data_IF_879536029911
#
_entry.id   IF_879536029911
#
_cell.length_a   1.000
_cell.length_b   1.000
_cell.length_c   1.000
_cell.angle_alpha   90.00
_cell.angle_beta   90.00
_cell.angle_gamma   90.00
#
_symmetry.space_group_name_H-M   'P 1'
#
loop_
_entity.id
_entity.type
_entity.pdbx_description
1 polymer ?
#
# COMPACT_ATOMS: atom_id res chain seq x y z
N UNK A 1 5.13 -13.74 0.93
CA UNK A 1 3.92 -12.96 0.91
C UNK A 1 3.42 -12.80 -0.34
N UNK A 2 1.73 -13.05 0.18
CA UNK A 2 1.56 -12.13 -1.38
C UNK A 2 0.93 -10.88 -0.62
N UNK A 3 1.28 -9.77 -1.34
CA UNK A 3 1.13 -8.27 -0.85
C UNK A 3 0.10 -7.36 -1.71
N UNK A 4 -0.83 -6.64 -1.55
CA UNK A 4 -1.45 -5.77 -1.81
C UNK A 4 -1.11 -4.49 -2.03
N UNK A 5 -0.79 -3.37 -2.49
CA UNK A 5 -0.72 -2.27 -2.48
C UNK A 5 -2.40 -1.33 -2.86
N UNK A 6 -3.05 -0.93 -2.21
CA UNK A 6 -4.40 -0.56 -2.03
C UNK A 6 -3.64 1.50 -2.47
N UNK A 7 -3.61 1.70 -3.53
CA UNK A 7 -2.87 2.76 -4.03
C UNK A 7 -1.43 3.39 -4.32
N UNK A 8 -1.30 2.61 -5.48
CA UNK A 8 0.19 2.52 -5.70
C UNK A 8 0.72 3.80 -6.34
N UNK A 9 0.35 4.82 -5.54
CA UNK A 9 1.30 6.34 -5.43
C UNK A 9 1.91 6.67 -5.46
N UNK A 10 3.03 7.49 -4.58
CA UNK A 10 4.26 8.02 -4.60
C UNK A 10 4.62 7.01 -3.09
N UNK A 11 4.08 6.94 -2.41
CA UNK A 11 4.02 6.35 -0.64
C UNK A 11 4.22 4.58 -1.06
N UNK A 12 2.51 4.23 -1.69
CA UNK A 12 2.23 2.92 -1.99
C UNK A 12 3.31 2.06 -3.15
N UNK A 13 3.28 3.00 -4.08
CA UNK A 13 4.61 2.97 -5.29
C UNK A 13 5.93 2.41 -4.80
N UNK A 14 6.77 3.29 -3.87
CA UNK A 14 8.02 3.55 -3.04
C UNK A 14 8.26 2.18 -2.30
N UNK A 15 7.33 1.72 -1.27
CA UNK A 15 7.28 0.61 -0.04
C UNK A 15 6.55 -0.52 -1.22
N UNK A 16 5.79 -0.61 -2.08
CA UNK A 16 5.74 -2.00 -2.68
C UNK A 16 6.58 -2.31 -3.46
N UNK A 17 7.74 -1.14 -4.37
CA UNK A 17 9.09 -1.86 -4.96
C UNK A 17 10.06 -2.03 -4.43
N UNK A 18 9.97 -1.74 -3.05
CA UNK A 18 10.93 -2.41 -2.49
C UNK A 18 11.00 -3.63 -1.66
N UNK A 19 9.12 -4.05 -1.46
CA UNK A 19 8.97 -5.27 -0.79
C UNK A 19 9.22 -6.44 -2.43
N UNK A 20 8.74 -5.31 -3.60
CA UNK A 20 8.97 -6.26 -4.84
C UNK A 20 9.94 -6.90 -4.72
N UNK A 21 11.33 -6.32 -5.06
CA UNK A 21 12.68 -5.63 -4.97
C UNK A 21 13.23 -7.18 -3.95
N UNK A 22 12.28 -7.35 -2.35
CA UNK A 22 12.98 -8.22 -1.61
C UNK A 22 12.20 -9.68 -2.18
N UNK A 23 11.68 -9.71 -3.21
CA UNK A 23 11.06 -11.03 -3.78
C UNK A 23 9.72 -11.51 -3.14
N UNK A 24 8.72 -10.33 -2.40
CA UNK A 24 7.55 -10.66 -2.15
C UNK A 24 6.83 -10.70 -3.70
N UNK A 25 5.33 -11.47 -3.66
CA UNK A 25 4.87 -11.45 -4.67
C UNK A 25 3.40 -10.11 -4.31
N UNK A 26 3.93 -9.07 -5.28
CA UNK A 26 2.80 -7.47 -5.12
C UNK A 26 2.38 -7.49 -6.54
N UNK A 27 1.40 -6.80 -6.20
CA UNK A 27 -0.35 -6.38 -6.77
C UNK A 27 -0.41 -5.10 -6.37
N UNK A 28 -0.12 -4.28 -7.43
CA UNK A 28 -0.17 -2.79 -7.23
C UNK A 28 -1.50 -2.40 -7.71
N UNK A 29 -2.74 -1.66 -6.63
CA UNK A 29 -3.85 -1.26 -7.19
C UNK A 29 -3.54 0.38 -7.97
N UNK A 30 -3.39 0.50 -9.16
CA UNK A 30 -3.35 2.40 -9.32
C UNK A 30 -4.06 2.00 -10.81
N UNK A 31 -4.40 3.82 -10.95
CA UNK A 31 -5.54 4.30 -11.75
C UNK A 31 -5.18 4.79 -13.06
N UNK A 32 -5.35 5.07 -14.34
CA UNK A 32 -5.11 6.20 -15.22
C UNK A 32 -3.98 6.12 -15.50
N UNK A 33 -3.67 7.20 -16.14
CA UNK A 33 -1.96 7.39 -17.27
C UNK A 33 -1.03 6.50 -16.30
N UNK A 34 -0.98 6.86 -15.13
CA UNK A 34 0.41 6.24 -14.24
C UNK A 34 -0.07 4.41 -13.86
N UNK A 35 -0.93 3.78 -13.78
CA UNK A 35 -1.00 2.52 -14.24
C UNK A 35 -0.50 2.00 -15.55
N UNK A 36 -1.17 2.93 -16.42
CA UNK A 36 -1.01 2.81 -17.99
C UNK A 36 0.99 2.54 -18.06
N UNK A 37 1.54 3.45 -17.47
CA UNK A 37 2.60 3.62 -18.05
C UNK A 37 3.35 2.24 -16.75
N UNK A 38 3.10 2.03 -15.65
CA UNK A 38 3.50 0.69 -15.18
C UNK A 38 3.13 -0.18 -15.48
N UNK A 39 2.01 -0.55 -16.51
CA UNK A 39 2.07 -1.99 -17.38
C UNK A 39 3.28 -1.98 -18.90
N UNK A 40 3.33 -0.80 -18.89
CA UNK A 40 4.34 -0.76 -20.47
C UNK A 40 5.50 -0.93 -19.97
N UNK A 41 6.23 -0.44 -18.75
CA UNK A 41 7.50 -0.10 -18.63
C UNK A 41 8.05 -0.52 -16.80
N UNK A 42 7.01 -1.13 -16.50
CA UNK A 42 7.25 -1.50 -14.49
C UNK A 42 6.82 -0.03 -14.19
N UNK A 43 7.63 0.06 -12.32
CA UNK A 43 7.56 0.87 -11.77
C UNK A 43 8.84 1.29 -11.37
N UNK A 44 9.02 2.54 -11.65
CA UNK A 44 10.62 2.84 -11.64
C UNK A 44 10.53 3.86 -10.41
N UNK A 45 11.53 3.68 -9.35
CA UNK A 45 11.59 4.13 -8.28
C UNK A 45 12.96 5.07 -8.47
N UNK A 46 13.23 6.48 -7.98
CA UNK A 46 14.51 7.47 -8.12
C UNK A 46 14.53 7.53 -6.51
N UNK A 47 15.42 7.04 -5.92
CA UNK A 47 15.95 7.17 -4.44
C UNK A 47 17.40 8.05 -4.39
N UNK A 48 17.99 7.82 -3.28
CA UNK A 48 19.14 8.28 -2.90
C UNK A 48 20.45 7.58 -3.41
N UNK A 49 19.77 6.42 -3.24
CA UNK A 49 21.06 5.30 -3.38
C UNK A 49 20.95 4.95 -5.17
N UNK A 50 20.09 5.60 -5.75
CA UNK A 50 20.30 5.38 -7.16
C UNK A 50 18.55 5.23 -7.61
N UNK A 51 18.45 4.46 -8.86
CA UNK A 51 17.08 4.46 -9.62
C UNK A 51 17.17 2.67 -9.90
N UNK A 52 16.00 2.54 -9.75
CA UNK A 52 15.73 1.34 -10.08
C UNK A 52 14.05 0.84 -10.55
N UNK A 53 13.72 0.01 -11.41
CA UNK A 53 12.73 -0.28 -12.19
C UNK A 53 12.06 -1.87 -11.00
N UNK A 54 11.06 -1.89 -11.21
CA UNK A 54 10.42 -3.53 -10.87
C UNK A 54 9.57 -4.05 -11.84
N UNK A 55 9.64 -4.63 -12.25
CA UNK A 55 8.03 -5.89 -12.90
C UNK A 55 7.12 -6.00 -11.84
N UNK A 56 5.74 -6.11 -12.19
CA UNK A 56 5.14 -6.26 -10.97
C UNK A 56 3.69 -6.09 -11.86
N UNK A 57 2.39 -7.17 -11.08
CA UNK A 57 1.02 -7.04 -11.28
C UNK A 57 0.34 -5.90 -10.80
N UNK A 58 -0.25 -4.70 -11.94
CA UNK A 58 -0.19 -3.35 -12.31
C UNK A 58 -1.93 -3.67 -12.71
N UNK A 59 -3.10 -3.25 -11.75
CA UNK A 59 -4.43 -3.54 -12.11
C UNK A 59 -5.05 -2.13 -11.36
N UNK A 60 -6.19 -1.91 -11.75
CA UNK A 60 -7.31 -1.39 -11.48
C UNK A 60 -8.64 -2.05 -11.27
N UNK A 61 -8.15 -3.47 -11.02
CA UNK A 61 -9.15 -4.34 -10.70
C UNK A 61 -8.99 -4.32 -9.35
N UNK A 62 -9.36 -3.93 -8.10
CA UNK A 62 -9.36 -4.76 -6.82
C UNK A 62 -9.72 -6.11 -6.29
N UNK A 63 -10.44 -6.83 -7.30
CA UNK A 63 -10.24 -8.48 -7.47
C UNK A 63 -8.97 -8.96 -6.97
N UNK A 64 -8.27 -8.62 -7.75
CA UNK A 64 -7.30 -8.75 -7.76
C UNK A 64 -6.06 -9.29 -5.93
N UNK A 65 -7.25 -8.56 -5.41
CA UNK A 65 -6.57 -8.61 -3.73
C UNK A 65 -6.99 -9.57 -2.80
N UNK A 66 -7.67 -10.44 -3.97
CA UNK A 66 -8.54 -11.67 -2.89
C UNK A 66 -8.12 -12.46 -1.94
N UNK A 67 -6.17 -12.92 -2.42
CA UNK A 67 -6.08 -13.66 -1.62
C UNK A 67 -4.66 -13.04 -1.27
N UNK A 68 -4.42 -11.91 -0.96
CA UNK A 68 -3.40 -11.12 -0.15
C UNK A 68 -3.40 -11.09 1.27
N UNK A 69 -2.44 -11.48 1.92
CA UNK A 69 -2.01 -11.54 3.42
C UNK A 69 -1.68 -10.30 3.77
N UNK A 70 -1.22 -9.35 3.05
CA UNK A 70 -1.23 -8.50 3.92
C UNK A 70 -1.93 -7.32 2.12
N UNK A 71 -2.66 -6.16 3.17
CA UNK A 71 -2.55 -4.93 2.49
C UNK A 71 -1.88 -3.90 3.02
N UNK A 72 -1.13 -2.89 2.14
CA UNK A 72 -0.67 -1.37 2.03
C UNK A 72 -1.99 -0.55 1.60
N UNK A 73 -2.62 -0.08 3.17
CA UNK A 73 -3.52 1.22 2.37
C UNK A 73 -2.89 2.51 1.84
N UNK A 74 -2.66 2.86 0.80
CA UNK A 74 -1.80 4.07 0.73
C UNK A 74 -3.27 4.90 -0.10
N UNK A 75 -4.15 5.07 -0.24
CA UNK A 75 -5.06 5.31 -1.18
C UNK A 75 -5.39 6.78 -0.47
N UNK A 76 -5.76 7.81 -1.18
CA UNK A 76 -6.06 8.82 -0.21
C UNK A 76 -7.35 9.25 0.15
N UNK A 77 -7.56 9.95 1.29
CA UNK A 77 -8.53 10.13 2.16
C UNK A 77 -9.66 9.63 2.05
N UNK A 78 -10.34 10.65 1.15
CA UNK A 78 -11.47 10.64 0.26
C UNK A 78 -12.47 9.15 -0.30
N UNK A 79 -10.95 8.24 -0.70
CA UNK A 79 -11.23 7.21 -0.87
C UNK A 79 -11.23 5.89 -0.12
N UNK A 80 -10.77 6.29 0.93
CA UNK A 80 -10.77 5.02 2.14
C UNK A 80 -11.72 4.19 2.23
N UNK A 81 -12.88 4.87 2.58
CA UNK A 81 -14.08 4.28 2.81
C UNK A 81 -14.54 3.02 1.60
N UNK A 82 -14.83 4.05 0.72
CA UNK A 82 -15.17 3.34 -0.53
C UNK A 82 -14.40 1.84 -0.90
N UNK A 83 -12.26 1.97 -0.64
CA UNK A 83 -11.75 1.00 -1.31
C UNK A 83 -11.78 -0.11 0.19
N UNK A 84 -11.96 0.43 1.36
CA UNK A 84 -11.80 -0.51 2.47
C UNK A 84 -12.79 -1.49 2.14
N UNK A 85 -14.47 -1.01 1.91
CA UNK A 85 -15.67 -1.82 1.51
C UNK A 85 -15.76 -2.27 0.57
N UNK A 86 -14.62 -2.11 -0.76
CA UNK A 86 -14.33 -3.49 -1.51
C UNK A 86 -13.57 -4.57 -1.60
N UNK A 87 -12.50 -3.98 -0.57
CA UNK A 87 -11.80 -5.02 -0.07
C UNK A 87 -12.29 -5.90 0.97
N UNK A 88 -13.29 -5.42 1.73
CA UNK A 88 -13.91 -6.09 2.63
C UNK A 88 -14.78 -7.17 2.21
N UNK A 89 -15.24 -6.59 1.14
CA UNK A 89 -16.72 -7.95 0.01
C UNK A 89 -16.10 -9.03 -0.50
N UNK A 90 -14.49 -8.95 -0.64
CA UNK A 90 -13.69 -10.11 -0.92
C UNK A 90 -13.55 -11.33 -0.22
N UNK A 91 -14.05 -11.10 0.89
CA UNK A 91 -14.27 -12.23 2.33
C UNK A 91 -13.10 -12.64 2.71
N UNK A 92 -11.82 -12.67 2.36
CA UNK A 92 -10.70 -12.98 2.96
C UNK A 92 -10.38 -12.03 4.23
N UNK A 93 -10.85 -12.83 5.22
CA UNK A 93 -10.91 -12.37 6.82
C UNK A 93 -9.75 -12.42 7.40
N UNK A 94 -8.28 -13.27 6.95
CA UNK A 94 -7.15 -13.24 7.21
C UNK A 94 -6.05 -12.13 6.94
N UNK A 95 -6.34 -11.37 5.94
CA UNK A 95 -5.79 -10.24 5.63
C UNK A 95 -5.34 -9.45 6.30
N UNK A 96 -4.36 -8.90 6.77
CA UNK A 96 -3.90 -8.01 7.25
C UNK A 96 -3.92 -6.47 6.44
N UNK A 97 -4.36 -5.42 7.37
CA UNK A 97 -4.54 -4.14 6.47
C UNK A 97 -3.20 -3.08 7.33
N UNK A 98 -2.51 -2.64 6.71
CA UNK A 98 -1.43 -2.04 7.45
C UNK A 98 -1.58 -0.93 6.37
N UNK A 99 -2.27 1.10 7.34
CA UNK A 99 -2.37 1.76 6.49
C UNK A 99 -1.23 2.66 7.03
N UNK A 100 -0.72 2.89 5.92
CA UNK A 100 0.80 4.29 5.72
C UNK A 100 -0.56 5.44 5.41
N UNK A 101 -1.54 5.67 5.39
CA UNK A 101 -2.18 7.24 5.42
C UNK A 101 -1.95 8.27 6.69
N UNK A 102 -1.84 9.62 6.14
CA UNK A 102 -1.59 10.50 7.03
C UNK A 102 -2.63 10.76 7.93
N UNK A 103 -2.94 11.10 8.98
CA UNK A 103 -4.60 11.16 9.71
C UNK A 103 -4.86 10.31 10.21
N UNK A 104 -5.56 10.30 11.46
CA UNK A 104 -6.47 9.42 12.13
C UNK A 104 -8.01 9.06 11.94
N UNK A 105 -8.23 9.68 11.15
CA UNK A 105 -9.83 9.53 10.51
C UNK A 105 -9.87 8.63 9.70
N UNK A 106 -9.02 8.34 8.95
CA UNK A 106 -8.42 7.11 8.35
C UNK A 106 -8.68 5.83 8.78
N UNK A 107 -8.26 5.98 10.10
CA UNK A 107 -7.96 4.68 10.93
C UNK A 107 -9.33 4.17 11.38
N UNK A 108 -10.11 5.19 11.76
CA UNK A 108 -11.27 4.93 12.59
C UNK A 108 -12.09 4.21 11.23
N UNK A 109 -12.09 4.87 10.25
CA UNK A 109 -12.85 4.37 9.10
C UNK A 109 -12.55 2.44 9.10
N UNK A 110 -11.02 2.48 9.00
CA UNK A 110 -10.27 1.14 8.83
C UNK A 110 -10.82 0.37 9.60
N UNK A 111 -10.76 0.69 11.02
CA UNK A 111 -11.44 0.00 12.15
C UNK A 111 -12.74 -0.28 11.87
N UNK A 112 -13.60 0.33 11.38
CA UNK A 112 -14.72 0.27 11.24
C UNK A 112 -15.25 -0.94 10.36
N UNK A 113 -14.25 -0.99 9.01
CA UNK A 113 -14.78 -2.06 8.46
C UNK A 113 -14.21 -2.96 8.37
N UNK A 114 -12.73 -3.45 8.83
CA UNK A 114 -12.23 -4.42 9.18
C UNK A 114 -12.11 -4.92 10.23
N UNK A 115 -12.41 -4.22 11.18
CA UNK A 115 -11.81 -4.91 13.46
C UNK A 115 -10.47 -4.44 13.39
N UNK A 116 -10.52 -4.19 14.75
CA UNK A 116 -9.22 -3.89 15.42
C UNK A 116 -8.28 -5.25 15.28
N UNK A 117 -8.37 -6.15 15.32
CA UNK A 117 -7.54 -7.53 15.23
C UNK A 117 -6.84 -7.42 13.53
N UNK A 118 -7.44 -6.88 12.69
CA UNK A 118 -6.84 -6.88 11.40
C UNK A 118 -6.15 -5.48 11.13
N UNK A 119 -6.35 -4.66 11.19
CA UNK A 119 -5.72 -3.01 11.43
C UNK A 119 -4.92 -2.71 12.21
N UNK A 120 -3.32 -2.66 11.41
CA UNK A 120 -1.93 -1.97 12.01
C UNK A 120 -1.88 -0.41 11.39
N UNK A 121 -1.42 0.68 12.22
CA UNK A 121 -1.06 1.71 11.65
C UNK A 121 0.17 1.59 12.32
N UNK A 122 1.15 2.91 10.99
CA UNK A 122 2.01 3.65 10.71
C UNK A 122 2.11 4.72 10.54
N UNK A 123 3.12 5.23 11.59
CA UNK A 123 3.62 6.54 11.08
C UNK A 123 4.90 6.37 10.26
N UNK A 124 4.40 7.14 8.76
CA UNK A 124 4.79 7.17 7.28
C UNK A 124 5.84 8.47 7.30
N UNK A 125 7.24 8.86 7.76
CA UNK A 125 7.83 9.34 7.49
C UNK A 125 8.76 9.28 6.09
N UNK A 126 8.09 10.14 4.94
CA UNK A 126 8.75 9.89 4.02
C UNK A 126 8.48 10.89 2.87
N UNK A 127 9.18 11.60 1.96
CA UNK A 127 9.02 12.87 1.16
C UNK A 127 8.74 11.69 -0.59
N UNK A 128 7.72 11.91 -0.71
CA UNK A 128 7.82 11.40 -1.74
C UNK A 128 6.74 11.62 -3.14
N UNK A 129 7.27 11.82 -4.20
CA UNK A 129 6.09 12.13 -5.60
C UNK A 129 6.18 10.95 -6.44
N UNK A 130 5.22 11.36 -7.55
CA UNK A 130 5.25 11.00 -8.64
C UNK A 130 5.67 11.69 -9.63
N UNK A 131 6.81 11.28 -10.04
CA UNK A 131 7.56 12.68 -10.96
C UNK A 131 6.84 12.98 -12.11
N UNK A 132 6.72 11.45 -12.76
CA UNK A 132 5.89 11.07 -14.03
C UNK A 132 5.02 9.96 -14.23
N UNK A 133 3.78 9.47 -14.95
CA UNK A 133 3.46 8.45 -14.61
C UNK A 133 4.69 7.05 -14.83
N UNK A 134 4.35 6.02 -13.83
CA UNK A 134 5.23 4.81 -13.97
C UNK A 134 6.46 5.23 -12.93
N UNK A 135 6.80 6.57 -12.25
CA UNK A 135 8.15 6.73 -11.80
C UNK A 135 8.09 7.47 -10.76
N UNK A 136 8.21 7.02 -9.38
CA UNK A 136 8.03 7.60 -8.22
C UNK A 136 9.63 8.18 -7.79
N UNK A 137 9.95 9.47 -7.37
CA UNK A 137 10.90 10.20 -7.12
C UNK A 137 11.07 9.88 -5.34
N UNK A 138 11.95 9.96 -4.24
CA UNK A 138 11.76 9.90 -3.17
C UNK A 138 13.30 10.98 -2.85
N UNK A 139 13.25 11.80 -1.83
CA UNK A 139 13.72 12.52 -1.40
C UNK A 139 14.19 12.33 -0.08
N UNK A 140 15.17 12.88 0.80
CA UNK A 140 15.12 12.71 1.92
C UNK A 140 15.30 11.27 2.70
N UNK A 141 14.99 11.50 4.06
CA UNK A 141 15.00 10.22 4.83
C UNK A 141 13.81 8.85 5.03
N UNK A 142 13.41 7.70 4.76
CA UNK A 142 12.88 7.51 4.95
C UNK A 142 12.22 6.91 6.16
N UNK A 143 11.12 6.98 7.10
CA UNK A 143 11.68 6.01 8.54
C UNK A 143 9.87 5.73 8.61
N UNK A 144 9.48 4.12 9.05
CA UNK A 144 8.36 4.16 8.92
C UNK A 144 8.19 3.43 10.43
N UNK A 145 7.02 3.79 11.38
CA UNK A 145 7.07 3.25 12.67
C UNK A 145 5.82 2.48 12.70
N UNK A 146 5.52 1.34 12.85
CA UNK A 146 4.82 0.19 12.70
C UNK A 146 4.33 0.01 14.15
N UNK A 147 2.75 -0.10 14.37
CA UNK A 147 2.19 -0.43 15.99
C UNK A 147 1.06 -0.94 16.14
N UNK A 148 0.35 -1.44 16.88
CA UNK A 148 -0.76 -2.04 16.99
C UNK A 148 -1.30 -0.96 17.16
N UNK A 149 -2.64 -0.57 17.06
CA UNK A 149 -3.95 0.18 17.38
C UNK A 149 -4.35 0.02 19.23
N UNK A 150 -4.38 -0.93 19.40
CA UNK A 150 -4.88 -1.55 20.90
C UNK A 150 -3.81 -3.02 21.36
N UNK A 151 -4.22 -3.64 22.84
CA UNK A 151 -3.59 -4.84 22.88
C UNK A 151 -3.99 -5.66 21.91
N UNK A 152 -5.19 -5.76 21.17
CA UNK A 152 -5.71 -6.93 20.82
C UNK A 152 -5.11 -7.20 18.98
N UNK A 153 -4.60 -5.86 18.30
CA UNK A 153 -4.10 -6.03 17.25
C UNK A 153 -2.56 -6.11 17.62
N UNK A 154 -2.07 -6.11 18.96
CA UNK A 154 -0.40 -6.41 19.26
C UNK A 154 -0.10 -7.96 18.75
N UNK A 155 -0.86 -8.73 18.76
CA UNK A 155 -0.57 -10.26 18.47
C UNK A 155 -0.47 -10.22 17.03
N UNK A 156 -0.85 -9.45 15.95
CA UNK A 156 -0.62 -9.38 14.66
C UNK A 156 0.88 -8.92 13.98
N UNK A 157 1.95 -7.87 15.31
CA UNK A 157 2.75 -7.47 14.95
C UNK A 157 4.04 -8.30 14.92
N UNK A 158 4.12 -9.76 15.00
CA UNK A 158 4.96 -10.66 15.30
C UNK A 158 4.78 -11.67 13.79
#
# INVERSE_FOLDING_TARGET
MKIGIAGAGAVGGFFGAYLKQAGHDVTFLARGKHLEAMKQSGLTIIGKDGEFTVDGFFTDDIDAFYDAELILFCVKSPDTRLTGEQIQALGNEKTVILTLQNGVDNEEILLEIFGKERVLSAATYISSHVEKPGVVKQDGVVKLLVGALDEASESTCY
#
